data_IF_808906921501
#
_entry.id   IF_808906921501
#
_cell.length_a   1.000
_cell.length_b   1.000
_cell.length_c   1.000
_cell.angle_alpha   90.00
_cell.angle_beta   90.00
_cell.angle_gamma   90.00
#
_symmetry.space_group_name_H-M   'P 1'
#
loop_
_entity.id
_entity.type
_entity.pdbx_description
1 polymer ?
#
# COMPACT_ATOMS: atom_id res chain seq x y z
N UNK A 1 -4.41 -6.30 -0.70
CA UNK A 1 -4.14 -5.39 -1.45
C UNK A 1 -4.11 -5.48 -2.84
N UNK A 2 -4.39 -4.44 -3.57
CA UNK A 2 -4.57 -4.47 -5.12
C UNK A 2 -3.42 -3.60 -6.13
N UNK A 3 -2.87 -4.34 -6.90
CA UNK A 3 -1.88 -3.74 -7.52
C UNK A 3 -1.88 -4.62 -9.04
N UNK A 4 -1.13 -3.52 -9.98
CA UNK A 4 -0.78 -4.23 -11.44
C UNK A 4 0.61 -4.96 -11.27
N UNK A 5 -0.21 -6.27 -12.04
CA UNK A 5 1.28 -7.08 -12.20
C UNK A 5 1.48 -7.40 -14.04
N UNK A 6 2.48 -7.64 -14.30
CA UNK A 6 2.68 -7.54 -15.59
C UNK A 6 3.01 -9.35 -15.95
N UNK A 7 2.75 -9.92 -16.96
CA UNK A 7 2.97 -10.63 -17.72
C UNK A 7 4.27 -11.69 -16.90
N UNK A 8 3.88 -12.79 -16.59
CA UNK A 8 4.84 -13.25 -16.24
C UNK A 8 5.31 -12.95 -14.83
N UNK A 9 4.86 -12.47 -14.17
CA UNK A 9 5.16 -11.93 -12.63
C UNK A 9 5.28 -12.91 -12.16
N UNK A 10 6.55 -12.82 -10.98
CA UNK A 10 6.83 -13.81 -9.82
C UNK A 10 7.17 -13.19 -8.82
N UNK A 11 6.41 -13.07 -7.51
CA UNK A 11 6.70 -12.80 -5.85
C UNK A 11 6.74 -13.49 -5.13
N UNK A 12 6.87 -13.52 -4.23
CA UNK A 12 6.72 -13.89 -3.02
C UNK A 12 5.89 -12.97 -1.61
N UNK A 13 5.26 -13.36 -0.78
CA UNK A 13 4.55 -12.70 0.42
C UNK A 13 5.99 -12.94 1.66
N UNK A 14 6.28 -11.70 2.04
CA UNK A 14 6.93 -12.43 3.30
C UNK A 14 6.43 -11.20 4.55
N UNK A 15 6.44 -11.45 5.74
CA UNK A 15 5.77 -11.21 6.64
C UNK A 15 6.73 -9.76 7.16
N UNK A 16 8.18 -10.32 6.73
CA UNK A 16 9.68 -9.65 7.21
C UNK A 16 10.23 -9.35 6.15
N UNK A 17 10.44 -7.85 5.75
CA UNK A 17 11.33 -7.70 3.97
C UNK A 17 13.11 -8.47 4.83
N UNK A 18 13.30 -8.99 3.55
CA UNK A 18 14.56 -9.61 4.12
C UNK A 18 14.89 -11.21 4.72
N UNK A 19 13.83 -11.50 5.47
CA UNK A 19 13.56 -12.80 6.31
C UNK A 19 12.83 -13.71 5.39
N UNK A 20 12.79 -15.13 5.14
CA UNK A 20 12.00 -15.87 4.40
C UNK A 20 11.38 -17.06 5.47
N UNK A 21 11.33 -16.40 7.13
CA UNK A 21 10.54 -17.68 7.51
C UNK A 21 9.42 -17.55 7.69
N UNK A 22 8.90 -16.71 7.85
CA UNK A 22 7.36 -15.92 7.23
C UNK A 22 6.84 -15.74 5.99
N UNK A 23 6.65 -16.34 5.09
CA UNK A 23 6.41 -16.33 3.99
C UNK A 23 5.14 -17.35 3.34
N UNK A 24 4.61 -16.85 2.01
CA UNK A 24 3.88 -17.45 1.20
C UNK A 24 4.47 -17.76 -0.45
N UNK A 25 4.28 -19.49 -0.35
CA UNK A 25 4.44 -19.23 -2.23
C UNK A 25 3.49 -20.42 -2.93
N UNK A 26 3.65 -20.59 -4.02
CA UNK A 26 3.01 -21.56 -4.24
C UNK A 26 3.62 -23.32 -4.51
N UNK A 27 2.72 -24.10 -3.70
CA UNK A 27 3.13 -25.39 -3.94
C UNK A 27 2.37 -26.24 -5.06
N UNK A 28 2.18 -27.92 -4.69
CA UNK A 28 2.10 -28.27 -5.93
C UNK A 28 0.64 -28.36 -5.56
N UNK A 29 -0.37 -28.35 -4.60
CA UNK A 29 -1.70 -28.37 -4.45
C UNK A 29 -2.43 -26.63 -4.10
N UNK A 30 -1.49 -25.74 -4.47
CA UNK A 30 -1.65 -24.43 -4.18
C UNK A 30 -1.07 -23.61 -3.49
N UNK A 31 -1.75 -22.55 -2.89
CA UNK A 31 -0.51 -21.36 -1.70
C UNK A 31 -0.63 -22.25 -0.63
N UNK A 32 0.57 -22.12 -0.21
CA UNK A 32 1.36 -22.51 1.24
C UNK A 32 2.12 -21.51 2.11
N UNK A 33 2.13 -21.35 3.41
CA UNK A 33 2.91 -20.89 3.86
C UNK A 33 3.88 -21.50 4.63
N UNK A 34 4.94 -20.55 4.83
CA UNK A 34 6.38 -21.03 5.49
C UNK A 34 6.87 -22.63 4.38
N UNK A 35 6.54 -22.86 3.71
CA UNK A 35 7.19 -24.23 3.26
C UNK A 35 8.55 -23.27 2.11
N UNK A 36 9.68 -23.75 2.57
CA UNK A 36 10.83 -23.08 2.11
C UNK A 36 11.29 -23.85 0.94
N UNK A 37 10.71 -24.66 0.44
CA UNK A 37 10.33 -25.28 -0.91
C UNK A 37 9.84 -25.15 -1.93
N UNK A 38 8.38 -24.02 -1.34
CA UNK A 38 7.51 -23.28 -2.29
C UNK A 38 8.19 -22.55 -3.49
N UNK A 39 7.27 -22.57 -4.59
CA UNK A 39 8.05 -21.86 -5.70
C UNK A 39 6.91 -20.09 -5.60
N UNK A 40 7.49 -19.62 -6.46
CA UNK A 40 6.94 -18.20 -6.40
C UNK A 40 5.20 -18.30 -6.85
N UNK A 41 4.81 -17.65 -6.18
CA UNK A 41 3.38 -16.59 -6.54
C UNK A 41 3.59 -16.22 -8.13
N UNK A 42 1.98 -16.66 -8.96
CA UNK A 42 2.16 -15.74 -10.22
C UNK A 42 0.91 -15.54 -10.41
N UNK A 43 0.76 -14.84 -11.81
CA UNK A 43 -0.72 -14.41 -12.15
C UNK A 43 -0.52 -14.60 -13.11
N UNK A 44 -2.19 -15.44 -14.37
CA UNK A 44 -1.83 -15.77 -15.49
C UNK A 44 -1.73 -14.96 -16.83
N UNK A 45 -2.08 -13.70 -16.22
CA UNK A 45 -1.80 -12.71 -17.71
C UNK A 45 -1.41 -11.25 -16.91
N UNK A 46 -1.20 -10.58 -17.81
CA UNK A 46 -0.52 -8.94 -16.84
C UNK A 46 -2.25 -8.27 -17.27
N UNK A 47 -1.84 -7.37 -15.54
CA UNK A 47 -3.87 -7.34 -15.47
C UNK A 47 -3.51 -6.81 -13.13
N UNK A 48 -4.62 -5.99 -12.96
CA UNK A 48 -4.79 -6.00 -11.62
C UNK A 48 -5.26 -7.01 -11.08
N UNK A 49 -4.48 -7.33 -9.81
CA UNK A 49 -4.83 -8.54 -9.06
C UNK A 49 -4.84 -8.06 -7.02
N UNK A 50 -5.76 -8.66 -7.38
CA UNK A 50 -6.52 -8.64 -5.66
C UNK A 50 -5.51 -9.71 -5.05
N UNK A 51 -4.97 -9.41 -3.61
CA UNK A 51 -4.13 -10.43 -3.22
C UNK A 51 -5.11 -10.39 -1.33
N UNK A 52 -5.61 -11.23 -1.18
CA UNK A 52 -6.45 -11.36 0.17
C UNK A 52 -5.33 -12.53 1.38
N UNK A 53 -4.89 -12.17 2.06
CA UNK A 53 -4.50 -13.03 3.10
C UNK A 53 -4.86 -12.71 4.65
N UNK A 54 -5.73 -13.92 5.04
CA UNK A 54 -5.95 -13.91 5.90
C UNK A 54 -5.13 -14.70 6.67
N UNK A 55 -4.57 -14.11 7.79
CA UNK A 55 -3.74 -14.45 8.81
C UNK A 55 -4.36 -15.36 10.12
N UNK A 56 -5.38 -15.48 10.12
CA UNK A 56 -5.95 -15.91 11.30
C UNK A 56 -6.21 -17.26 10.91
N UNK A 57 -6.68 -17.36 9.34
CA UNK A 57 -6.42 -18.99 8.74
C UNK A 57 -5.73 -19.28 7.92
N UNK A 58 -4.56 -18.24 7.94
CA UNK A 58 -3.41 -18.97 6.80
C UNK A 58 -3.71 -19.38 5.35
N UNK A 59 -5.11 -18.50 4.88
CA UNK A 59 -5.84 -18.65 3.84
C UNK A 59 -4.98 -17.19 2.81
N UNK A 60 -4.65 -17.48 1.50
CA UNK A 60 -4.26 -16.73 0.78
C UNK A 60 -5.32 -17.08 -0.67
N UNK A 61 -5.92 -15.80 -1.49
CA UNK A 61 -6.06 -15.65 -2.77
C UNK A 61 -5.85 -14.58 -3.03
N UNK A 62 -5.53 -14.74 -4.63
CA UNK A 62 -5.08 -14.01 -5.63
C UNK A 62 -6.09 -13.76 -7.07
N UNK A 63 -6.92 -12.69 -7.16
CA UNK A 63 -7.68 -12.95 -7.97
C UNK A 63 -7.85 -11.65 -9.05
N UNK A 64 -8.23 -11.78 -10.47
CA UNK A 64 -8.48 -10.49 -11.17
C UNK A 64 -9.30 -9.32 -10.28
N UNK A 65 -8.50 -8.28 -10.12
CA UNK A 65 -9.54 -6.67 -9.56
C UNK A 65 -10.11 -6.11 -10.96
N UNK A 66 -11.67 -6.50 -10.85
CA UNK A 66 -12.10 -5.90 -12.29
C UNK A 66 -13.01 -3.70 -11.99
N UNK A 67 -12.58 -3.70 -10.78
CA UNK A 67 -13.07 -2.53 -9.72
C UNK A 67 -12.29 -1.16 -11.03
N UNK A 68 -12.66 -0.03 -10.47
CA UNK A 68 -12.83 1.29 -11.37
C UNK A 68 -11.28 1.16 -10.83
N UNK A 69 -10.15 2.09 -11.54
CA UNK A 69 -8.69 2.39 -11.31
C UNK A 69 -8.77 3.90 -11.67
N UNK A 70 -8.72 4.41 -10.97
CA UNK A 70 -7.88 6.14 -11.35
C UNK A 70 -6.66 6.24 -11.19
N UNK A 71 -6.42 6.93 -12.36
CA UNK A 71 -4.87 7.57 -12.16
C UNK A 71 -4.32 8.61 -12.10
N UNK A 72 -3.23 8.90 -10.98
CA UNK A 72 -2.96 10.19 -10.44
C UNK A 72 -1.62 10.58 -10.87
N UNK A 73 -1.51 11.84 -11.33
CA UNK A 73 0.02 11.99 -11.34
C UNK A 73 0.76 12.54 -10.52
N UNK A 74 0.35 12.68 -9.34
CA UNK A 74 0.89 13.21 -8.04
C UNK A 74 0.07 12.49 -7.07
N UNK A 75 0.82 12.02 -5.31
CA UNK A 75 -0.26 11.62 -4.11
C UNK A 75 1.05 12.67 -3.40
N UNK A 76 0.24 13.55 -1.86
CA UNK A 76 0.79 14.45 -1.56
C UNK A 76 0.58 13.81 0.14
N UNK A 77 1.04 14.34 1.05
CA UNK A 77 0.20 13.88 2.21
C UNK A 77 0.10 15.59 3.25
N UNK A 78 -0.90 15.96 2.73
CA UNK A 78 -1.04 17.44 3.56
C UNK A 78 -1.90 17.33 4.82
N UNK A 79 -0.83 17.56 5.86
CA UNK A 79 -1.45 17.72 7.12
C UNK A 79 -1.40 19.46 7.93
N UNK A 80 -1.89 19.44 9.11
CA UNK A 80 -1.73 20.17 10.37
C UNK A 80 -0.64 20.76 10.48
N UNK A 81 0.42 20.23 10.60
CA UNK A 81 2.03 20.72 10.88
C UNK A 81 2.71 21.97 9.46
N UNK A 82 1.72 21.50 8.25
CA UNK A 82 2.14 22.15 7.28
C UNK A 82 1.05 23.46 6.62
N UNK A 83 -0.02 23.16 7.50
CA UNK A 83 -1.54 24.09 7.12
C UNK A 83 -2.25 23.63 6.11
N UNK A 84 -2.16 22.45 6.04
CA UNK A 84 -3.11 21.56 4.50
C UNK A 84 -2.71 21.91 3.65
N UNK A 85 -1.60 22.43 3.06
CA UNK A 85 -0.91 22.50 1.45
C UNK A 85 -1.35 21.41 0.47
N UNK A 86 -1.97 21.11 -0.14
CA UNK A 86 -2.01 19.74 -0.83
C UNK A 86 -0.75 19.84 -1.81
N UNK A 87 -0.13 20.53 -2.17
CA UNK A 87 1.20 20.71 -3.20
C UNK A 87 2.72 20.27 -2.03
N UNK A 88 2.51 20.15 -1.05
CA UNK A 88 3.84 19.79 -0.09
C UNK A 88 3.66 18.45 -0.05
N UNK A 89 4.92 17.59 0.91
CA UNK A 89 4.87 16.11 1.14
C UNK A 89 4.65 15.33 0.03
N UNK A 90 4.97 15.77 -1.00
CA UNK A 90 4.85 14.83 -2.05
C UNK A 90 5.15 12.97 -2.50
N UNK A 91 4.47 12.30 -2.28
CA UNK A 91 5.14 10.92 -2.28
C UNK A 91 5.79 10.60 -3.56
N UNK A 92 6.31 9.52 -3.81
CA UNK A 92 7.48 8.56 -4.55
C UNK A 92 6.08 7.35 -5.28
N UNK A 93 6.61 7.39 -6.50
CA UNK A 93 6.30 5.91 -7.20
C UNK A 93 6.79 4.80 -6.73
N UNK A 94 6.60 3.93 -6.60
CA UNK A 94 6.96 3.00 -6.64
C UNK A 94 7.57 2.37 -7.83
N UNK A 95 6.76 2.03 -8.77
CA UNK A 95 7.05 1.32 -10.03
C UNK A 95 6.89 3.05 -11.09
N UNK A 96 7.92 3.08 -11.80
CA UNK A 96 7.88 3.65 -13.31
C UNK A 96 8.00 2.47 -14.61
N UNK A 97 7.74 1.47 -14.46
CA UNK A 97 7.60 0.59 -15.65
C UNK A 97 6.49 0.24 -15.96
N UNK A 98 5.05 0.49 -15.13
CA UNK A 98 3.56 0.21 -15.43
C UNK A 98 3.04 1.66 -14.68
N UNK A 99 2.01 1.36 -14.97
CA UNK A 99 1.08 2.42 -13.68
C UNK A 99 1.44 2.50 -12.67
N UNK A 100 1.36 3.66 -11.73
CA UNK A 100 1.78 3.53 -10.87
C UNK A 100 0.36 3.83 -9.76
N UNK A 101 0.38 2.67 -8.62
CA UNK A 101 -0.81 3.21 -7.76
C UNK A 101 -0.43 2.41 -6.34
N UNK A 102 1.01 2.80 -6.59
CA UNK A 102 1.77 2.47 -4.94
C UNK A 102 2.60 3.92 -4.68
N UNK A 103 2.71 4.26 -3.47
CA UNK A 103 2.98 5.94 -3.31
C UNK A 103 3.75 5.24 -1.75
N UNK A 104 5.43 6.10 -1.95
CA UNK A 104 5.83 6.21 -0.35
C UNK A 104 6.81 7.58 -0.42
N UNK A 105 6.76 7.76 0.91
CA UNK A 105 7.76 8.64 1.54
C UNK A 105 8.90 7.90 2.74
N UNK A 106 9.76 8.09 2.91
CA UNK A 106 10.62 7.64 3.98
C UNK A 106 11.56 8.30 4.76
N UNK A 107 11.49 8.24 5.85
CA UNK A 107 12.58 8.94 7.43
C UNK A 107 11.49 10.42 7.84
N UNK A 108 10.03 10.19 7.35
CA UNK A 108 9.26 11.37 7.79
C UNK A 108 9.28 11.68 8.96
N UNK A 109 9.59 12.49 9.64
CA UNK A 109 9.34 12.87 11.09
C UNK A 109 8.18 14.34 11.37
N UNK A 110 7.53 13.47 12.00
CA UNK A 110 6.37 14.05 12.71
C UNK A 110 6.14 14.62 14.18
N UNK A 111 5.69 15.83 14.31
CA UNK A 111 5.20 15.85 16.25
C UNK A 111 4.08 15.37 15.95
N UNK A 112 3.09 15.63 17.04
CA UNK A 112 2.00 15.02 17.42
C UNK A 112 0.72 15.59 15.82
N UNK A 113 0.33 15.28 14.95
CA UNK A 113 -0.22 16.13 14.36
C UNK A 113 -1.53 15.11 13.00
N UNK A 114 -2.03 16.12 12.53
CA UNK A 114 -3.14 15.13 11.66
C UNK A 114 -2.62 15.33 10.52
N UNK A 115 -3.17 14.42 9.47
CA UNK A 115 -2.99 14.77 7.77
C UNK A 115 -3.80 13.75 7.30
N UNK A 116 -4.10 13.75 5.77
CA UNK A 116 -4.78 13.13 5.17
C UNK A 116 -3.74 12.69 3.21
N UNK A 117 -3.83 12.03 2.56
CA UNK A 117 -3.75 11.84 1.74
C UNK A 117 -4.30 12.94 0.77
N UNK A 118 -3.80 13.04 -0.71
CA UNK A 118 -4.51 13.78 -1.77
C UNK A 118 -3.79 13.66 -2.76
N UNK A 119 -4.88 14.06 -4.24
CA UNK A 119 -4.18 13.64 -5.53
C UNK A 119 -4.27 14.97 -6.01
N UNK A 120 -3.29 15.01 -6.98
CA UNK A 120 -2.83 16.32 -7.84
C UNK A 120 -3.14 17.67 -7.65
N UNK A 121 -2.53 17.72 -6.11
CA UNK A 121 -2.23 18.90 -5.42
C UNK A 121 -3.65 19.71 -5.43
N UNK A 122 -4.76 18.92 -5.33
CA UNK A 122 -6.03 19.55 -4.74
C UNK A 122 -7.36 18.29 -3.72
N UNK A 123 -8.11 18.89 -3.23
CA UNK A 123 -9.01 18.04 -2.72
C UNK A 123 -10.16 17.38 -3.10
N UNK A 124 -9.85 17.79 -4.58
CA UNK A 124 -11.05 16.89 -4.93
C UNK A 124 -11.23 15.55 -5.12
N UNK A 125 -9.68 15.05 -4.98
CA UNK A 125 -9.67 13.35 -4.85
C UNK A 125 -8.80 13.36 -3.32
N UNK A 126 -9.49 12.94 -2.32
CA UNK A 126 -8.66 13.14 -0.91
C UNK A 126 -9.12 11.70 0.25
N UNK A 127 -8.13 11.04 0.69
CA UNK A 127 -8.29 9.67 1.81
C UNK A 127 -8.01 9.88 2.91
N UNK A 128 -8.71 9.85 3.59
CA UNK A 128 -8.57 10.01 5.08
C UNK A 128 -8.83 8.93 5.99
N UNK A 129 -9.05 8.27 7.22
CA UNK A 129 -9.54 7.25 7.86
C UNK A 129 -9.22 7.59 9.27
N UNK A 130 -9.49 7.16 10.64
CA UNK A 130 -9.25 6.92 12.07
C UNK A 130 -8.21 6.13 12.28
N UNK A 131 -7.82 5.30 11.25
CA UNK A 131 -6.83 3.77 11.67
C UNK A 131 -5.52 4.69 11.50
N UNK A 132 -4.88 4.06 12.59
CA UNK A 132 -3.30 4.01 12.84
C UNK A 132 -2.65 2.96 13.33
N UNK A 133 -1.12 2.53 13.39
CA UNK A 133 -0.20 3.03 12.07
C UNK A 133 -0.82 2.70 10.78
N UNK A 134 -2.24 1.90 10.86
CA UNK A 134 -2.30 1.40 9.14
C UNK A 134 -4.18 1.73 9.26
N UNK A 135 -4.53 1.42 8.04
CA UNK A 135 -6.34 1.92 7.75
C UNK A 135 -6.03 1.92 6.00
N UNK A 136 -7.89 2.13 6.11
CA UNK A 136 -8.11 2.46 4.74
C UNK A 136 -8.71 3.44 4.55
N UNK A 137 -8.43 4.35 3.97
CA UNK A 137 -8.81 5.99 3.69
C UNK A 137 -9.67 5.56 2.49
N UNK A 138 -11.27 6.61 3.23
CA UNK A 138 -12.20 6.56 2.33
C UNK A 138 -12.03 8.24 1.21
N UNK A 139 -12.90 8.34 0.46
CA UNK A 139 -13.01 9.80 -0.26
C UNK A 139 -13.60 10.81 0.68
N UNK A 140 -12.63 11.76 1.19
CA UNK A 140 -13.70 13.01 2.11
C UNK A 140 -13.49 12.46 3.22
N UNK A 141 -12.71 11.13 3.75
CA UNK A 141 -12.87 10.63 5.27
C UNK A 141 -12.33 11.60 6.30
N UNK A 142 -12.17 11.38 7.51
CA UNK A 142 -11.56 12.03 8.44
C UNK A 142 -10.36 11.89 8.80
N UNK A 143 -9.53 12.81 9.05
CA UNK A 143 -7.99 13.01 9.58
C UNK A 143 -7.34 11.82 9.93
N UNK A 144 -6.21 11.40 9.64
CA UNK A 144 -4.89 10.53 9.86
C UNK A 144 -4.73 11.04 11.46
N UNK A 145 -4.91 10.84 12.68
CA UNK A 145 -3.94 11.56 13.62
C UNK A 145 -2.68 10.59 13.70
N UNK A 146 -1.91 11.40 13.69
CA UNK A 146 -0.03 10.35 13.47
C UNK A 146 0.50 11.01 14.50
N UNK A 147 0.79 10.39 15.85
CA UNK A 147 1.61 10.64 16.81
C UNK A 147 3.08 11.26 15.94
N UNK A 148 3.72 11.49 17.29
CA UNK A 148 5.03 12.20 17.24
C UNK A 148 6.03 10.86 16.99
N UNK A 149 7.07 10.79 15.76
CA UNK A 149 7.31 9.91 15.41
C UNK A 149 8.29 10.01 14.32
N UNK A 150 9.15 9.36 13.65
CA UNK A 150 9.65 8.73 12.57
C UNK A 150 9.63 7.76 11.61
N UNK A 151 8.52 8.30 10.37
CA UNK A 151 8.10 6.90 9.59
C UNK A 151 8.39 6.78 8.26
N UNK A 152 8.59 5.32 7.71
CA UNK A 152 8.25 4.96 6.35
C UNK A 152 6.77 4.84 6.15
N UNK A 153 6.41 5.86 5.37
CA UNK A 153 4.65 5.91 4.98
C UNK A 153 4.70 4.97 3.53
N UNK A 154 3.60 4.16 3.35
CA UNK A 154 3.02 3.53 2.37
C UNK A 154 1.71 3.87 2.04
N UNK A 155 1.03 4.26 0.92
CA UNK A 155 -0.35 4.03 0.57
C UNK A 155 -0.43 3.43 -0.95
N UNK A 156 -1.57 2.85 -1.23
CA UNK A 156 -2.20 2.44 -2.15
C UNK A 156 -3.37 3.16 -2.68
N UNK A 157 -3.03 3.93 -3.75
CA UNK A 157 -4.39 4.75 -3.91
C UNK A 157 -5.60 4.06 -4.51
N UNK A 158 -5.81 2.78 -4.99
CA UNK A 158 -6.84 1.81 -5.99
C UNK A 158 -7.76 1.96 -4.62
N UNK A 159 -7.41 1.39 -3.12
CA UNK A 159 -8.12 1.21 -2.31
C UNK A 159 -8.14 1.91 -1.32
N UNK A 160 -7.31 2.68 -1.16
CA UNK A 160 -6.91 3.82 -0.21
C UNK A 160 -6.08 3.37 0.95
N UNK A 161 -5.39 2.14 1.43
CA UNK A 161 -4.92 1.84 2.05
C UNK A 161 -3.64 1.86 2.13
N UNK A 162 -3.86 2.47 3.47
CA UNK A 162 -1.71 3.16 4.22
C UNK A 162 -1.26 2.59 5.40
N UNK A 163 0.11 2.34 5.63
CA UNK A 163 0.81 2.08 6.46
C UNK A 163 1.97 2.69 6.83
N UNK A 164 2.10 3.34 8.19
CA UNK A 164 3.16 4.16 9.06
C UNK A 164 3.85 3.18 9.91
N UNK A 165 4.78 2.68 8.75
CA UNK A 165 6.20 1.90 9.70
C UNK A 165 7.28 2.78 10.55
N UNK A 166 7.33 2.94 11.86
CA UNK A 166 8.33 3.09 13.09
C UNK A 166 9.77 2.86 11.81
N UNK A 167 10.50 4.07 12.00
CA UNK A 167 11.54 3.78 11.66
C UNK A 167 12.00 3.14 13.00
N UNK A 168 13.28 2.17 13.30
CA UNK A 168 14.07 1.93 14.30
C UNK A 168 15.27 2.06 14.59
#
# INVERSE_FOLDING_TARGET
YVGYFPDGAQFKLIKNPGSWDDQWGLGDAGYVKNDGGSGNLTVDAAGYYMIHLNTATDELTIEPYEGTVGVYTQIAMPGAYQGWDTSLDLMNGMSTSVENHDWYLKNVTYEDTELKFAADASWDVNWGSTGFPYGQGTQGGPNIVVPAGTYHVYFNDILGTYNFVPVE
#
